data_IF_362346251505
#
_entry.id   IF_362346251505
#
_cell.length_a   1.000
_cell.length_b   1.000
_cell.length_c   1.000
_cell.angle_alpha   90.00
_cell.angle_beta   90.00
_cell.angle_gamma   90.00
#
_symmetry.space_group_name_H-M   'P 1'
#
loop_
_entity.id
_entity.type
_entity.pdbx_description
1 polymer ?
#
# COMPACT_ATOMS: atom_id res chain seq x y z
N UNK A 1 -20.73 -10.86 -98.26
CA UNK A 1 -21.44 -10.41 -97.10
C UNK A 1 -21.34 -11.30 -95.98
N UNK A 2 -20.86 -10.00 -94.75
CA UNK A 2 -20.36 -10.31 -93.49
C UNK A 2 -21.20 -10.60 -92.68
N UNK A 3 -21.52 -11.71 -91.57
CA UNK A 3 -21.77 -10.84 -90.19
C UNK A 3 -23.03 -11.16 -89.70
N UNK A 4 -23.44 -12.06 -88.47
CA UNK A 4 -24.57 -11.15 -87.42
C UNK A 4 -24.93 -12.67 -87.21
N UNK A 5 -24.03 -13.22 -86.40
CA UNK A 5 -24.35 -14.41 -85.65
C UNK A 5 -23.73 -14.97 -84.30
N UNK A 6 -22.77 -14.34 -83.82
CA UNK A 6 -21.90 -14.70 -82.48
C UNK A 6 -21.77 -13.56 -81.58
N UNK A 7 -23.20 -12.97 -80.90
CA UNK A 7 -23.12 -12.15 -80.01
C UNK A 7 -24.21 -12.73 -79.15
N UNK A 8 -25.32 -13.49 -78.67
CA UNK A 8 -25.70 -13.43 -77.52
C UNK A 8 -25.54 -14.60 -76.76
N UNK A 9 -24.19 -15.29 -76.60
CA UNK A 9 -23.75 -16.10 -76.36
C UNK A 9 -22.52 -15.48 -75.27
N UNK A 10 -22.13 -14.40 -74.77
CA UNK A 10 -21.54 -14.02 -74.04
C UNK A 10 -22.28 -12.79 -72.66
N UNK A 11 -23.71 -13.26 -72.17
CA UNK A 11 -24.56 -12.57 -71.05
C UNK A 11 -24.97 -13.14 -70.50
N UNK A 12 -24.75 -14.96 -70.20
CA UNK A 12 -25.29 -15.57 -69.26
C UNK A 12 -24.15 -16.27 -68.00
N UNK A 13 -22.80 -15.48 -67.84
CA UNK A 13 -21.77 -15.51 -66.48
C UNK A 13 -21.96 -14.27 -65.97
N UNK A 14 -23.28 -13.81 -65.86
CA UNK A 14 -22.93 -12.53 -64.54
C UNK A 14 -22.99 -12.87 -63.36
N UNK A 15 -21.82 -13.45 -63.02
CA UNK A 15 -20.98 -14.12 -61.32
C UNK A 15 -22.59 -13.86 -60.46
N UNK A 16 -22.54 -14.91 -60.16
CA UNK A 16 -23.58 -15.36 -58.64
C UNK A 16 -22.33 -14.77 -57.63
N UNK A 17 -22.15 -13.53 -57.32
CA UNK A 17 -21.55 -12.96 -56.12
C UNK A 17 -22.09 -13.79 -54.69
N UNK A 18 -20.99 -15.14 -54.78
CA UNK A 18 -20.64 -15.52 -53.68
C UNK A 18 -20.76 -14.64 -51.74
N UNK A 19 -22.43 -14.16 -52.00
CA UNK A 19 -22.27 -13.50 -50.51
C UNK A 19 -21.01 -14.41 -49.39
N UNK A 20 -20.54 -13.31 -49.14
CA UNK A 20 -19.34 -13.62 -47.69
C UNK A 20 -20.19 -14.12 -46.58
N UNK A 21 -20.58 -15.30 -46.53
CA UNK A 21 -21.05 -15.60 -45.10
C UNK A 21 -20.59 -16.40 -44.06
N UNK A 22 -19.43 -15.77 -44.56
CA UNK A 22 -17.98 -16.26 -43.20
C UNK A 22 -16.95 -14.83 -43.16
N UNK A 23 -17.18 -14.18 -43.45
CA UNK A 23 -15.99 -13.09 -43.27
C UNK A 23 -16.36 -12.34 -41.80
N UNK A 24 -17.81 -12.35 -41.06
CA UNK A 24 -18.06 -12.27 -40.07
C UNK A 24 -17.39 -12.78 -38.91
N UNK A 25 -17.30 -14.60 -39.36
CA UNK A 25 -17.29 -15.11 -38.75
C UNK A 25 -15.18 -15.17 -38.38
N UNK A 26 -14.64 -15.09 -39.85
CA UNK A 26 -12.92 -14.51 -39.39
C UNK A 26 -12.82 -13.46 -39.16
N UNK A 27 -13.48 -12.53 -38.79
CA UNK A 27 -12.73 -11.23 -37.87
C UNK A 27 -13.59 -11.10 -36.67
N UNK A 28 -14.44 -12.06 -36.29
CA UNK A 28 -14.40 -12.16 -34.91
C UNK A 28 -13.43 -13.45 -34.54
N UNK A 29 -13.19 -14.40 -35.37
CA UNK A 29 -12.22 -15.61 -34.90
C UNK A 29 -10.39 -15.27 -34.71
N UNK A 30 -10.29 -13.55 -35.40
CA UNK A 30 -9.25 -13.27 -35.27
C UNK A 30 -9.19 -11.62 -33.92
N UNK A 31 -10.32 -11.04 -33.69
CA UNK A 31 -10.57 -10.41 -32.60
C UNK A 31 -10.35 -10.96 -31.71
N UNK A 32 -11.38 -12.72 -31.22
CA UNK A 32 -11.42 -12.79 -30.19
C UNK A 32 -10.58 -13.20 -28.86
N UNK A 33 -9.16 -13.55 -29.51
CA UNK A 33 -8.03 -13.84 -28.87
C UNK A 33 -7.40 -12.23 -28.23
N UNK A 34 -7.49 -11.46 -29.10
CA UNK A 34 -6.78 -10.21 -28.86
C UNK A 34 -7.99 -9.81 -27.27
N UNK A 35 -9.33 -9.76 -27.39
CA UNK A 35 -10.66 -9.07 -26.71
C UNK A 35 -10.32 -10.07 -25.59
N UNK A 36 -9.93 -11.48 -25.20
CA UNK A 36 -9.72 -11.93 -24.23
C UNK A 36 -8.06 -11.42 -23.55
N UNK A 37 -7.42 -11.46 -24.43
CA UNK A 37 -5.67 -10.67 -23.69
C UNK A 37 -6.89 -9.69 -23.01
N UNK A 38 -6.84 -8.84 -23.23
CA UNK A 38 -7.68 -7.55 -22.52
C UNK A 38 -8.57 -7.56 -21.36
N UNK A 39 -9.27 -8.35 -21.87
CA UNK A 39 -10.64 -8.56 -20.44
C UNK A 39 -9.87 -9.31 -19.13
N UNK A 40 -9.16 -10.07 -19.72
CA UNK A 40 -8.27 -11.11 -18.53
C UNK A 40 -7.33 -10.11 -17.72
N UNK A 41 -6.71 -9.35 -18.75
CA UNK A 41 -5.82 -8.38 -18.07
C UNK A 41 -6.22 -7.51 -17.26
N UNK A 42 -7.46 -7.01 -17.97
CA UNK A 42 -8.31 -5.82 -16.72
C UNK A 42 -9.19 -6.79 -15.59
N UNK A 43 -9.37 -8.14 -15.77
CA UNK A 43 -10.15 -8.71 -14.79
C UNK A 43 -8.86 -9.11 -13.33
N UNK A 44 -7.38 -9.46 -13.74
CA UNK A 44 -6.54 -9.45 -12.99
C UNK A 44 -6.12 -8.21 -12.02
N UNK A 45 -6.37 -7.27 -12.95
CA UNK A 45 -6.08 -5.91 -12.27
C UNK A 45 -6.67 -5.27 -11.46
N UNK A 46 -8.39 -5.68 -11.95
CA UNK A 46 -9.63 -5.56 -11.21
C UNK A 46 -9.29 -6.34 -9.25
N UNK A 47 -8.62 -7.63 -9.46
CA UNK A 47 -8.72 -8.25 -8.05
C UNK A 47 -7.93 -7.58 -7.47
N UNK A 48 -6.15 -6.89 -8.23
CA UNK A 48 -5.45 -6.84 -7.50
C UNK A 48 -5.40 -5.30 -7.00
N UNK A 49 -6.43 -4.57 -7.67
CA UNK A 49 -6.87 -2.84 -7.14
C UNK A 49 -7.71 -3.27 -5.75
N UNK A 50 -8.48 -4.15 -6.55
CA UNK A 50 -9.97 -4.22 -4.97
C UNK A 50 -8.43 -4.46 -3.50
N UNK A 51 -7.40 -5.55 -3.53
CA UNK A 51 -6.98 -5.74 -2.35
C UNK A 51 -6.20 -4.92 -2.36
N UNK A 52 -5.09 -4.08 -3.37
CA UNK A 52 -4.37 -2.48 -2.29
C UNK A 52 -5.35 -1.86 -1.75
N UNK A 53 -6.88 -1.46 -2.58
CA UNK A 53 -7.66 -0.52 -1.85
C UNK A 53 -8.21 -0.82 -0.34
N UNK A 54 -8.15 -2.32 -0.61
CA UNK A 54 -8.17 -3.03 1.08
C UNK A 54 -7.10 -2.62 2.13
N UNK A 55 -6.43 -2.45 1.89
CA UNK A 55 -4.99 -2.24 2.46
C UNK A 55 -5.01 -1.18 2.64
N UNK A 56 -5.23 0.09 2.12
CA UNK A 56 -4.80 1.67 1.93
C UNK A 56 -5.95 1.86 3.35
N UNK A 57 -7.65 1.34 2.94
CA UNK A 57 -8.10 1.84 3.85
C UNK A 57 -8.07 1.50 5.32
N UNK A 58 -7.48 0.10 5.59
CA UNK A 58 -7.16 -0.34 6.42
C UNK A 58 -5.88 0.41 7.25
N UNK A 59 -5.11 0.64 6.25
CA UNK A 59 -3.65 1.71 6.90
C UNK A 59 -4.07 2.38 7.32
N UNK A 60 -5.19 3.26 6.55
CA UNK A 60 -6.16 4.46 6.88
C UNK A 60 -7.01 4.88 8.50
N UNK A 61 -7.51 3.74 8.30
CA UNK A 61 -8.49 3.65 9.65
C UNK A 61 -7.46 3.33 10.89
N UNK A 62 -6.40 2.22 11.15
CA UNK A 62 -5.28 2.43 11.72
C UNK A 62 -4.83 3.29 11.86
N UNK A 63 -4.33 4.16 11.12
CA UNK A 63 -3.34 5.68 11.70
C UNK A 63 -4.37 6.64 12.76
N UNK A 64 -5.58 6.49 11.96
CA UNK A 64 -6.66 7.26 12.60
C UNK A 64 -6.88 6.74 14.36
N UNK A 65 -6.86 5.60 14.19
CA UNK A 65 -7.01 5.36 15.62
C UNK A 65 -6.08 5.36 16.48
N UNK A 66 -4.91 5.32 15.98
CA UNK A 66 -3.42 5.46 16.44
C UNK A 66 -3.53 6.84 16.90
N UNK A 67 -3.76 7.86 15.66
CA UNK A 67 -3.84 9.53 16.33
C UNK A 67 -3.68 9.72 17.60
N UNK A 68 -4.77 9.22 17.85
CA UNK A 68 -6.13 9.23 19.28
C UNK A 68 -4.84 8.48 20.89
N UNK A 69 -4.07 7.68 20.24
CA UNK A 69 -3.28 6.80 21.24
C UNK A 69 -1.89 7.13 21.65
N UNK A 70 -1.87 6.48 22.54
CA UNK A 70 -0.91 6.67 23.50
C UNK A 70 0.84 5.83 23.24
N UNK A 71 1.62 6.41 22.56
CA UNK A 71 2.56 5.94 21.91
C UNK A 71 3.79 4.98 22.85
N UNK A 72 3.64 5.50 24.14
CA UNK A 72 4.22 4.62 25.03
C UNK A 72 3.96 4.08 26.36
N UNK A 73 2.51 3.32 25.68
CA UNK A 73 1.48 2.45 26.51
C UNK A 73 1.99 1.18 26.04
N UNK A 74 2.40 0.44 27.01
CA UNK A 74 2.74 -0.91 26.72
C UNK A 74 2.50 -1.97 27.31
N UNK A 75 1.90 -2.93 27.03
CA UNK A 75 1.79 -4.12 27.66
C UNK A 75 2.29 -5.61 27.28
N UNK A 76 1.63 -6.54 27.66
CA UNK A 76 2.28 -8.23 27.33
C UNK A 76 0.97 -8.81 26.76
N UNK A 77 -0.24 -8.19 26.80
CA UNK A 77 -1.41 -8.81 25.73
C UNK A 77 -0.97 -8.75 24.65
N UNK A 78 -1.70 -10.06 23.96
CA UNK A 78 -1.24 -10.43 22.55
C UNK A 78 -2.68 -10.56 21.64
N UNK A 79 -3.70 -10.70 22.47
CA UNK A 79 -5.03 -10.53 22.05
C UNK A 79 -5.60 -9.69 21.58
N UNK A 80 -6.16 -9.82 19.83
CA UNK A 80 -6.86 -8.52 19.70
C UNK A 80 -8.42 -8.54 19.91
N UNK A 81 -8.53 -9.60 21.03
CA UNK A 81 -10.07 -9.75 21.40
C UNK A 81 -11.09 -8.24 21.73
N UNK A 82 -12.11 -7.68 21.23
CA UNK A 82 -13.13 -6.89 21.88
C UNK A 82 -13.14 -7.21 23.23
N UNK A 83 -12.87 -5.79 24.03
CA UNK A 83 -13.25 -5.13 25.16
C UNK A 83 -11.96 -6.26 26.12
N UNK A 84 -11.05 -7.22 25.53
CA UNK A 84 -10.02 -8.34 26.75
C UNK A 84 -8.72 -8.33 26.51
N UNK A 85 -9.10 -7.07 24.70
CA UNK A 85 -7.59 -7.15 23.80
C UNK A 85 -6.14 -6.73 24.86
N UNK A 86 -5.03 -6.52 24.00
CA UNK A 86 -3.79 -5.26 24.46
C UNK A 86 -4.20 -3.80 24.69
N UNK A 87 -3.46 -3.19 25.38
CA UNK A 87 -3.59 -1.81 25.41
C UNK A 87 -2.08 -1.71 24.68
N UNK A 88 -1.40 -2.10 24.58
CA UNK A 88 -0.27 -1.78 23.99
C UNK A 88 -0.67 -0.92 22.19
N UNK A 89 -0.24 0.58 22.61
CA UNK A 89 -0.15 1.23 21.52
C UNK A 89 0.08 0.27 20.02
N UNK A 90 0.83 -0.49 19.69
CA UNK A 90 1.52 -0.38 18.73
C UNK A 90 0.77 -2.10 17.80
N UNK A 91 0.55 -2.74 19.18
CA UNK A 91 -0.39 -3.72 18.74
C UNK A 91 -2.22 -3.34 18.65
N UNK A 92 -2.16 -2.55 19.11
CA UNK A 92 -3.45 -1.88 19.31
C UNK A 92 -4.06 -1.92 17.96
N UNK A 93 -3.01 -0.97 17.46
CA UNK A 93 -2.98 -0.51 15.80
C UNK A 93 -3.11 -1.59 14.93
N UNK A 94 -1.97 -2.47 14.93
CA UNK A 94 -1.79 -3.42 14.27
C UNK A 94 -3.38 -4.61 14.46
N UNK A 95 -3.92 -4.34 15.62
CA UNK A 95 -5.16 -5.43 15.59
C UNK A 95 -6.52 -4.49 15.05
N UNK A 96 -6.43 -3.37 15.01
CA UNK A 96 -7.49 -2.57 13.76
C UNK A 96 -7.21 -3.22 12.25
N UNK A 97 -5.90 -3.23 11.84
CA UNK A 97 -5.72 -3.53 10.60
C UNK A 97 -6.26 -4.64 10.42
N UNK A 98 -5.99 -6.03 11.13
CA UNK A 98 -6.39 -7.44 10.85
C UNK A 98 -7.93 -6.86 11.30
N UNK A 99 -8.61 -6.31 11.89
CA UNK A 99 -9.98 -6.31 11.85
C UNK A 99 -10.62 -5.45 11.06
N UNK A 100 -10.00 -4.83 10.23
CA UNK A 100 -10.43 -4.30 8.84
C UNK A 100 -10.35 -5.12 7.58
N UNK A 101 -9.31 -5.65 7.56
CA UNK A 101 -8.76 -6.57 6.75
C UNK A 101 -9.95 -7.73 6.35
N UNK A 102 -10.05 -8.45 7.94
CA UNK A 102 -10.95 -9.60 7.97
C UNK A 102 -12.59 -9.26 7.46
N UNK A 103 -13.20 -8.11 7.42
CA UNK A 103 -13.98 -7.52 6.85
C UNK A 103 -14.83 -8.01 5.71
N UNK A 104 -12.97 -7.75 4.42
CA UNK A 104 -13.13 -7.69 3.28
C UNK A 104 -13.82 -9.13 2.87
N UNK A 105 -13.97 -8.92 1.41
CA UNK A 105 -14.89 -9.90 0.75
C UNK A 105 -14.46 -9.52 -1.18
N UNK A 106 -13.69 -10.62 -1.39
CA UNK A 106 -12.49 -11.96 -0.54
C UNK A 106 -11.88 -11.51 1.03
N UNK A 107 -11.79 -12.49 2.11
CA UNK A 107 -11.07 -11.63 2.98
C UNK A 107 -9.24 -11.91 2.73
N UNK A 108 -8.89 -10.64 3.31
CA UNK A 108 -7.45 -10.42 3.02
C UNK A 108 -6.76 -11.17 4.53
N UNK A 109 -6.08 -11.76 4.44
CA UNK A 109 -5.11 -13.04 5.07
C UNK A 109 -3.82 -12.18 5.61
N UNK A 110 -2.91 -11.54 6.49
CA UNK A 110 -1.84 -11.54 6.21
C UNK A 110 -0.94 -12.51 6.73
N UNK A 111 -0.26 -13.08 6.29
CA UNK A 111 0.74 -14.43 6.48
C UNK A 111 2.26 -14.01 6.81
N UNK A 112 2.63 -13.73 8.11
CA UNK A 112 3.52 -13.61 8.49
C UNK A 112 5.04 -14.74 8.58
N UNK A 113 4.27 -15.83 8.02
CA UNK A 113 5.26 -17.06 8.11
C UNK A 113 6.25 -17.42 6.48
N UNK A 114 5.71 -16.09 5.72
CA UNK A 114 6.27 -15.72 4.20
C UNK A 114 7.64 -15.34 4.45
N UNK A 115 7.96 -14.55 5.35
CA UNK A 115 9.22 -13.79 5.44
C UNK A 115 8.69 -12.41 4.59
N UNK A 116 7.43 -12.30 4.41
CA UNK A 116 7.05 -11.26 3.52
C UNK A 116 6.37 -10.33 3.87
N UNK A 117 4.80 -10.75 4.23
CA UNK A 117 3.89 -9.95 5.01
C UNK A 117 4.60 -9.09 6.10
N UNK A 118 4.02 -8.19 6.17
CA UNK A 118 4.52 -7.55 7.75
C UNK A 118 3.32 -6.16 7.75
N UNK A 119 3.27 -5.72 9.16
CA UNK A 119 2.70 -4.22 9.33
C UNK A 119 3.76 -3.55 10.15
N UNK A 120 4.19 -2.61 9.62
CA UNK A 120 5.14 -1.67 10.14
C UNK A 120 4.74 -0.55 11.03
N UNK A 121 4.38 -0.06 11.97
CA UNK A 121 4.49 1.36 12.86
C UNK A 121 5.36 1.59 12.91
N UNK A 122 5.51 3.41 13.32
CA UNK A 122 5.96 3.96 13.73
C UNK A 122 5.52 5.34 14.35
N UNK A 123 6.09 6.05 15.16
CA UNK A 123 5.42 7.21 15.68
C UNK A 123 6.98 8.08 15.68
N UNK A 124 6.61 9.50 15.63
CA UNK A 124 7.85 10.43 15.41
C UNK A 124 7.34 11.84 15.65
N UNK A 125 8.78 12.70 16.53
CA UNK A 125 8.37 13.20 17.71
C UNK A 125 9.31 14.98 16.60
N UNK A 126 8.28 15.79 16.33
CA UNK A 126 8.58 16.69 15.13
C UNK A 126 8.70 17.87 15.89
N UNK A 127 9.71 18.66 16.41
CA UNK A 127 10.07 20.06 17.39
C UNK A 127 10.13 20.96 16.09
N UNK A 128 9.18 22.10 16.53
CA UNK A 128 9.64 23.37 15.86
C UNK A 128 11.07 23.78 16.43
N UNK A 129 11.57 25.07 15.85
CA UNK A 129 12.32 25.95 16.45
C UNK A 129 13.79 25.20 17.02
N UNK A 130 13.70 23.91 17.21
CA UNK A 130 14.57 23.29 17.93
C UNK A 130 15.72 22.63 17.42
N UNK A 131 16.29 22.35 16.09
CA UNK A 131 16.83 21.31 14.90
C UNK A 131 18.07 22.04 15.06
N UNK A 132 19.30 22.06 16.58
CA UNK A 132 20.28 21.68 16.45
C UNK A 132 21.34 20.55 16.07
N UNK A 133 21.60 20.42 15.21
CA UNK A 133 22.98 19.11 15.26
C UNK A 133 23.82 18.68 16.22
N UNK A 134 23.90 18.02 16.98
CA UNK A 134 22.87 17.32 17.06
C UNK A 134 21.30 17.06 17.35
N UNK A 135 20.24 16.83 16.59
CA UNK A 135 18.94 17.14 17.07
C UNK A 135 19.03 16.48 18.60
N UNK A 136 19.02 17.86 19.92
CA UNK A 136 19.12 17.38 21.33
C UNK A 136 17.29 17.80 21.91
N UNK A 137 16.87 16.77 22.11
CA UNK A 137 15.92 16.64 22.96
C UNK A 137 15.92 16.24 24.26
N UNK A 138 15.88 16.86 25.33
CA UNK A 138 15.21 18.33 25.23
C UNK A 138 15.79 19.07 24.71
N UNK A 139 15.31 20.68 24.78
CA UNK A 139 16.15 21.36 24.24
C UNK A 139 17.39 21.99 25.07
N UNK A 140 18.67 22.11 24.57
CA UNK A 140 19.57 22.59 25.55
C UNK A 140 19.49 24.11 25.73
N UNK A 141 19.39 24.54 26.99
CA UNK A 141 19.04 25.91 27.25
C UNK A 141 20.05 27.14 26.19
N UNK A 142 21.16 26.53 26.43
CA UNK A 142 22.50 27.37 26.08
C UNK A 142 21.85 27.17 24.44
N UNK A 143 21.68 26.52 23.80
CA UNK A 143 21.71 26.77 22.23
C UNK A 143 20.42 27.54 21.88
N UNK A 144 20.57 29.03 21.15
CA UNK A 144 18.99 29.75 20.86
C UNK A 144 18.56 28.75 19.60
N UNK A 145 16.88 28.98 20.13
CA UNK A 145 16.18 28.22 18.60
C UNK A 145 16.50 28.87 17.60
N UNK A 146 16.41 27.96 16.33
CA UNK A 146 16.47 28.52 15.40
C UNK A 146 15.29 28.71 14.54
N UNK A 147 14.90 29.20 14.15
CA UNK A 147 13.52 30.12 13.94
C UNK A 147 13.55 29.89 12.49
N UNK A 148 12.14 29.06 12.37
CA UNK A 148 11.84 28.40 11.13
C UNK A 148 12.76 27.33 10.52
N UNK A 149 13.08 26.39 12.00
CA UNK A 149 13.47 25.18 11.08
C UNK A 149 12.69 24.14 12.15
N UNK A 150 11.86 23.30 11.39
CA UNK A 150 11.18 22.05 12.30
C UNK A 150 11.91 20.96 11.67
N UNK A 151 11.73 19.79 12.93
CA UNK A 151 12.65 18.19 11.95
C UNK A 151 12.06 17.68 13.00
N UNK A 152 12.40 16.32 12.95
CA UNK A 152 12.37 15.24 13.52
C UNK A 152 12.90 14.53 14.94
N UNK A 153 12.45 15.15 15.93
CA UNK A 153 13.88 14.92 16.87
C UNK A 153 13.89 13.72 17.49
N UNK A 154 12.86 12.92 17.40
CA UNK A 154 13.06 11.47 17.54
C UNK A 154 12.04 10.44 17.15
N UNK A 155 12.21 9.22 16.94
CA UNK A 155 10.89 7.99 16.57
C UNK A 155 11.53 7.19 17.21
N UNK A 156 9.99 6.77 17.28
CA UNK A 156 9.43 5.83 18.19
C UNK A 156 8.99 4.39 17.42
N UNK A 157 9.02 2.85 18.01
CA UNK A 157 9.83 2.73 19.44
C UNK A 157 10.94 3.22 19.08
N UNK A 158 11.87 3.26 20.04
CA UNK A 158 13.50 4.29 20.09
C UNK A 158 14.29 2.62 19.95
N UNK A 159 13.96 1.82 20.43
CA UNK A 159 14.70 0.19 19.96
C UNK A 159 14.52 -0.53 19.01
N UNK A 160 13.93 0.24 18.10
CA UNK A 160 13.59 -0.20 16.22
C UNK A 160 14.61 0.75 15.83
N UNK A 161 14.74 1.80 16.09
CA UNK A 161 15.33 2.68 14.99
C UNK A 161 14.69 3.07 13.89
N UNK A 162 15.40 3.01 12.93
CA UNK A 162 14.83 3.48 11.05
C UNK A 162 13.87 2.34 10.73
N UNK A 163 14.04 1.22 11.32
CA UNK A 163 13.39 -0.03 11.11
C UNK A 163 12.19 -0.07 11.34
N UNK A 164 11.03 1.00 12.56
CA UNK A 164 9.89 0.71 13.21
C UNK A 164 9.35 -0.30 13.84
N UNK A 165 8.35 -0.50 14.72
CA UNK A 165 7.76 -1.81 15.26
C UNK A 165 7.12 -2.86 14.04
N UNK A 166 7.11 -3.87 14.30
CA UNK A 166 6.98 -5.18 13.10
C UNK A 166 6.02 -5.95 14.15
N UNK A 167 5.56 -6.00 13.18
CA UNK A 167 3.54 -7.25 13.87
C UNK A 167 4.11 -8.80 13.20
N UNK A 168 4.99 -8.79 12.49
CA UNK A 168 5.81 -9.98 12.07
C UNK A 168 6.90 -10.39 13.33
N UNK A 169 7.57 -9.54 13.38
CA UNK A 169 8.68 -9.63 14.71
C UNK A 169 8.02 -9.74 16.28
N UNK A 170 6.72 -9.06 16.13
CA UNK A 170 6.21 -9.21 17.80
C UNK A 170 5.41 -10.58 17.63
N UNK A 171 4.81 -11.30 16.23
CA UNK A 171 4.03 -12.48 16.41
C UNK A 171 5.26 -13.48 16.21
N UNK A 172 6.01 -13.70 15.86
CA UNK A 172 6.53 -14.65 15.18
C UNK A 172 8.37 -14.91 15.65
N UNK A 173 9.03 -13.66 16.41
CA UNK A 173 10.74 -13.31 16.99
C UNK A 173 11.31 -12.86 15.41
N UNK A 174 10.65 -13.02 14.33
CA UNK A 174 11.55 -12.89 13.02
C UNK A 174 10.94 -11.44 11.94
N UNK A 175 11.73 -10.43 11.68
CA UNK A 175 11.02 -8.98 11.52
C UNK A 175 11.13 -9.62 9.59
N UNK A 176 9.78 -9.50 9.44
CA UNK A 176 10.00 -9.71 7.73
C UNK A 176 9.94 -8.45 6.92
N UNK A 177 9.58 -7.29 7.62
CA UNK A 177 10.12 -6.02 6.67
C UNK A 177 10.47 -5.14 7.80
N UNK A 178 11.27 -3.92 7.33
CA UNK A 178 11.30 -2.38 7.79
C UNK A 178 10.92 -1.30 7.00
N UNK A 179 10.18 -0.60 8.02
CA UNK A 179 9.77 0.60 7.42
C UNK A 179 10.54 1.36 6.22
N UNK A 180 9.79 1.78 5.22
CA UNK A 180 10.43 2.42 4.57
C UNK A 180 10.39 3.89 4.41
N UNK A 181 9.49 4.56 5.12
CA UNK A 181 9.75 5.94 5.53
C UNK A 181 10.62 6.05 6.40
N UNK A 182 11.88 6.74 5.93
CA UNK A 182 13.14 6.68 6.66
C UNK A 182 12.87 8.58 7.49
N UNK A 183 13.53 8.73 8.52
CA UNK A 183 13.73 10.02 9.27
C UNK A 183 13.49 11.13 8.30
N UNK A 184 14.91 10.85 7.34
CA UNK A 184 15.52 12.10 6.57
C UNK A 184 14.55 12.64 5.39
N UNK A 185 13.59 11.37 4.68
CA UNK A 185 12.74 11.60 3.71
C UNK A 185 11.32 12.75 4.98
N UNK A 186 11.17 12.13 5.78
CA UNK A 186 10.24 13.03 6.66
C UNK A 186 10.58 14.32 6.73
N UNK A 187 12.13 14.47 7.26
CA UNK A 187 12.72 15.60 7.10
C UNK A 187 12.77 16.49 5.73
N UNK A 188 13.28 15.51 5.09
CA UNK A 188 12.84 16.18 3.22
C UNK A 188 11.56 16.40 2.91
N UNK A 189 10.55 16.63 3.42
CA UNK A 189 9.41 17.18 3.39
C UNK A 189 8.64 17.63 4.20
N UNK A 190 8.93 18.01 5.45
CA UNK A 190 8.75 18.90 6.29
C UNK A 190 8.60 20.33 6.12
N UNK A 191 7.64 21.08 6.00
CA UNK A 191 7.61 22.28 5.80
C UNK A 191 8.55 23.05 7.30
N UNK A 192 9.38 23.94 7.07
CA UNK A 192 10.35 25.23 7.93
C UNK A 192 9.66 25.51 8.97
N UNK A 193 8.55 25.49 8.91
CA UNK A 193 7.36 26.44 9.62
C UNK A 193 6.23 25.53 10.26
N UNK A 194 6.51 24.02 10.26
CA UNK A 194 5.77 22.94 10.59
C UNK A 194 5.86 23.14 12.48
N UNK A 195 4.70 23.46 13.01
CA UNK A 195 4.13 23.23 14.30
C UNK A 195 5.08 22.19 15.23
N UNK A 196 5.40 21.96 16.19
CA UNK A 196 5.76 21.07 17.22
C UNK A 196 4.06 19.97 16.96
N UNK A 197 4.66 18.89 16.86
CA UNK A 197 3.83 17.65 16.53
C UNK A 197 4.49 16.48 16.73
N UNK A 198 3.61 15.31 17.08
CA UNK A 198 4.00 13.69 16.64
C UNK A 198 3.25 13.35 15.58
N UNK A 199 3.55 12.46 14.83
CA UNK A 199 3.01 11.97 13.40
C UNK A 199 2.80 10.21 14.18
N UNK A 200 2.13 9.39 13.48
CA UNK A 200 1.77 7.93 13.23
C UNK A 200 2.28 7.30 11.70
N UNK A 201 2.84 6.63 11.20
CA UNK A 201 2.95 5.96 10.14
C UNK A 201 2.52 4.54 10.36
N UNK A 202 1.68 4.41 9.37
CA UNK A 202 1.23 2.81 9.36
C UNK A 202 1.41 2.35 8.34
N UNK A 203 2.42 0.92 7.57
CA UNK A 203 3.19 0.71 6.66
C UNK A 203 2.52 -0.64 6.82
N UNK A 204 1.59 -1.45 5.28
CA UNK A 204 1.74 -2.62 5.20
C UNK A 204 2.49 -2.92 4.53
N UNK A 205 2.62 -4.53 4.12
CA UNK A 205 3.52 -5.17 3.45
C UNK A 205 2.40 -6.34 3.17
N UNK A 206 2.14 -6.58 1.69
CA UNK A 206 1.38 -7.55 1.33
C UNK A 206 1.64 -8.23 0.52
N UNK A 207 1.77 -9.83 0.30
CA UNK A 207 1.97 -10.50 -0.61
C UNK A 207 0.81 -10.52 -1.82
N UNK A 208 0.50 -10.01 -2.83
CA UNK A 208 -0.38 -10.39 -3.71
C UNK A 208 -0.14 -11.37 -4.66
N UNK A 209 -0.66 -12.94 -4.70
CA UNK A 209 -1.04 -13.70 -5.20
C UNK A 209 -1.74 -13.39 -6.42
N UNK A 210 -1.20 -13.64 -7.80
CA UNK A 210 -2.07 -13.26 -8.62
C UNK A 210 -3.13 -14.08 -8.76
N UNK A 211 -4.49 -14.35 -9.12
CA UNK A 211 -6.00 -15.14 -9.22
C UNK A 211 -5.62 -15.69 -10.38
N UNK A 212 -5.77 -15.25 -11.61
CA UNK A 212 -6.04 -15.97 -12.64
C UNK A 212 -4.67 -16.73 -13.19
N UNK A 213 -3.11 -16.59 -12.53
CA UNK A 213 -1.94 -16.87 -12.92
C UNK A 213 -1.58 -17.38 -14.47
N UNK A 214 -2.38 -16.02 -15.53
CA UNK A 214 -1.72 -15.67 -16.53
C UNK A 214 -1.14 -15.85 -16.85
N UNK A 215 -0.17 -16.52 -17.98
CA UNK A 215 1.35 -16.43 -18.54
C UNK A 215 1.94 -15.78 -19.00
N UNK A 216 0.82 -14.73 -19.84
CA UNK A 216 1.12 -13.48 -20.49
C UNK A 216 1.11 -12.28 -19.41
N UNK A 217 0.65 -12.51 -18.52
CA UNK A 217 0.80 -11.41 -17.19
C UNK A 217 2.01 -11.76 -16.51
N UNK A 218 2.39 -12.72 -16.31
CA UNK A 218 3.95 -13.46 -15.04
C UNK A 218 4.44 -13.09 -15.95
N UNK A 219 4.62 -12.30 -17.37
CA UNK A 219 5.97 -12.25 -18.06
C UNK A 219 6.30 -11.25 -17.88
N UNK A 220 5.56 -10.03 -17.10
CA UNK A 220 5.58 -9.00 -17.19
C UNK A 220 5.60 -8.47 -15.33
N UNK A 221 4.90 -9.33 -14.92
CA UNK A 221 4.77 -8.76 -13.33
C UNK A 221 5.03 -10.22 -12.79
N UNK A 222 5.53 -9.83 -11.67
CA UNK A 222 6.38 -10.78 -10.45
C UNK A 222 4.57 -11.73 -9.81
N UNK A 223 4.74 -12.80 -9.92
CA UNK A 223 3.69 -13.86 -8.52
C UNK A 223 4.54 -14.56 -7.96
N UNK A 224 4.62 -13.89 -6.52
CA UNK A 224 3.75 -13.25 -6.01
C UNK A 224 4.21 -11.75 -5.74
N UNK A 225 3.37 -11.01 -5.38
CA UNK A 225 3.61 -9.05 -6.00
C UNK A 225 3.45 -8.49 -4.49
N UNK A 226 4.73 -8.35 -4.16
CA UNK A 226 4.92 -7.34 -2.99
C UNK A 226 4.21 -6.21 -2.97
N UNK A 227 3.06 -5.71 -2.28
CA UNK A 227 2.06 -4.59 -1.98
C UNK A 227 3.05 -3.70 -1.00
N UNK A 228 3.21 -2.35 -1.04
CA UNK A 228 3.58 -1.55 0.34
C UNK A 228 2.63 -0.28 0.20
N UNK A 229 2.07 0.23 1.24
CA UNK A 229 0.48 1.05 1.50
C UNK A 229 0.95 1.45 2.66
N UNK A 230 0.75 3.00 2.63
CA UNK A 230 0.92 3.55 3.82
C UNK A 230 0.13 4.51 4.40
N UNK A 231 -0.23 4.97 5.85
CA UNK A 231 -1.19 5.92 6.37
C UNK A 231 0.28 7.17 7.01
N UNK A 232 -0.29 8.05 7.20
CA UNK A 232 0.24 9.48 7.80
C UNK A 232 -1.01 9.88 8.66
N UNK A 233 -0.52 10.24 9.96
CA UNK A 233 -1.87 11.02 10.97
C UNK A 233 -1.08 11.85 11.76
N UNK A 234 -1.52 12.79 12.41
CA UNK A 234 -0.86 13.65 13.64
C UNK A 234 -1.33 12.53 15.01
N UNK A 235 -0.06 12.25 15.83
CA UNK A 235 -0.14 11.60 17.13
C UNK A 235 0.06 12.81 18.17
N UNK A 236 -0.79 12.86 18.58
CA UNK A 236 -0.98 14.29 19.57
C UNK A 236 0.45 13.65 21.02
N UNK A 237 0.51 12.07 21.46
CA UNK A 237 0.82 11.74 22.23
C UNK A 237 2.77 11.88 22.01
N UNK A 238 3.20 11.98 21.09
CA UNK A 238 4.02 11.61 20.24
C UNK A 238 4.49 13.19 20.34
N UNK A 239 4.03 14.20 20.23
CA UNK A 239 4.42 15.44 20.31
C UNK A 239 5.47 15.69 21.62
N UNK A 240 6.81 16.50 21.05
CA UNK A 240 7.71 16.41 22.39
C UNK A 240 7.48 17.46 23.16
N UNK A 241 7.14 16.99 24.61
CA UNK A 241 6.70 17.96 26.08
C UNK A 241 8.16 18.47 26.05
N UNK A 242 8.60 19.91 26.29
CA UNK A 242 9.85 19.91 27.15
C UNK A 242 10.32 19.72 28.20
N UNK A 243 9.38 19.32 29.33
CA UNK A 243 9.89 18.57 30.12
C UNK A 243 10.02 17.24 30.56
N UNK A 244 11.26 17.01 31.06
CA UNK A 244 11.53 15.11 31.07
C UNK A 244 10.20 14.67 31.93
N UNK A 245 9.88 13.61 31.94
CA UNK A 245 9.20 12.96 32.18
C UNK A 245 9.75 12.46 33.40
N UNK A 246 9.41 12.66 34.43
CA UNK A 246 10.10 11.86 36.17
C UNK A 246 10.76 11.01 35.75
#
# INVERSE_FOLDING_TARGET
MASRLTFWVRKALSGAKLQATGQGLVETALLLPILLFVVSGLTEFGFLLNEYLALQDAARNAARFAADGMYNFQDNNHSCAPGTGTRDFYRQTACLVYQELAQERPEVVLDFTTGQDDIVISAFSIAQEYCASPPEYPPNPRIPPNPGVSCVTRRHPSSAGEAGWSAALDATGVRNQTSRITTSEINARLDSSAPSTGLVTVELFYTYEQKLKLPWITIFLDDPLLLHNYALMPLVSAEPTPTPIP
#
